data_IF_794630142889
#
_entry.id   IF_794630142889
#
_cell.length_a   1.000
_cell.length_b   1.000
_cell.length_c   1.000
_cell.angle_alpha   90.00
_cell.angle_beta   90.00
_cell.angle_gamma   90.00
#
_symmetry.space_group_name_H-M   'P 1'
#
loop_
_entity.id
_entity.type
_entity.pdbx_description
1 polymer ?
#
# COMPACT_ATOMS: atom_id res chain seq x y z
N UNK A 1 -13.69 -37.72 -43.91
CA UNK A 1 -12.94 -36.70 -44.54
C UNK A 1 -14.71 -35.70 -44.43
N UNK A 2 -15.77 -36.32 -45.19
CA UNK A 2 -17.07 -35.27 -44.92
C UNK A 2 -17.36 -34.80 -43.08
N UNK A 3 -17.39 -35.74 -42.32
CA UNK A 3 -17.12 -35.71 -40.73
C UNK A 3 -16.04 -35.01 -40.28
N UNK A 4 -15.03 -35.19 -40.96
CA UNK A 4 -13.94 -34.50 -40.07
C UNK A 4 -14.13 -32.60 -40.18
N UNK A 5 -14.37 -32.80 -41.71
CA UNK A 5 -14.44 -31.23 -42.05
C UNK A 5 -15.69 -30.79 -41.69
N UNK A 6 -17.04 -31.55 -40.70
CA UNK A 6 -17.96 -30.93 -40.26
C UNK A 6 -17.56 -30.60 -39.11
N UNK A 7 -16.64 -31.51 -38.19
CA UNK A 7 -16.19 -31.53 -37.14
C UNK A 7 -14.94 -30.40 -36.96
N UNK A 8 -14.23 -29.61 -37.80
CA UNK A 8 -13.61 -28.55 -38.24
C UNK A 8 -14.15 -27.27 -38.13
N UNK A 9 -15.51 -27.53 -38.65
CA UNK A 9 -16.14 -26.15 -38.80
C UNK A 9 -17.09 -25.97 -37.70
N UNK A 10 -17.28 -26.74 -36.88
CA UNK A 10 -17.76 -26.55 -35.87
C UNK A 10 -16.87 -26.02 -34.90
N UNK A 11 -15.61 -26.34 -34.65
CA UNK A 11 -14.21 -26.03 -34.06
C UNK A 11 -14.43 -24.57 -34.00
N UNK A 12 -14.04 -24.15 -35.55
CA UNK A 12 -13.99 -22.86 -36.03
C UNK A 12 -15.61 -22.32 -35.49
N UNK A 13 -16.75 -22.17 -35.40
CA UNK A 13 -17.56 -21.92 -34.75
C UNK A 13 -17.67 -21.52 -33.19
N UNK A 14 -17.83 -22.82 -32.50
CA UNK A 14 -17.53 -22.25 -31.22
C UNK A 14 -16.67 -21.83 -30.31
N UNK A 15 -15.27 -21.82 -30.89
CA UNK A 15 -14.21 -20.95 -30.81
C UNK A 15 -14.23 -19.37 -30.91
N UNK A 16 -14.90 -18.95 -32.17
CA UNK A 16 -15.13 -18.05 -31.90
C UNK A 16 -16.56 -17.59 -31.36
N UNK A 17 -17.42 -18.02 -30.68
CA UNK A 17 -18.06 -17.75 -29.98
C UNK A 17 -17.65 -17.43 -28.53
N UNK A 18 -16.37 -18.63 -28.00
CA UNK A 18 -15.94 -18.43 -26.23
C UNK A 18 -14.89 -17.44 -26.54
N UNK A 19 -14.41 -17.14 -27.36
CA UNK A 19 -13.28 -15.70 -27.68
C UNK A 19 -13.92 -14.81 -28.01
N UNK A 20 -14.36 -14.06 -27.07
CA UNK A 20 -14.64 -12.26 -26.85
C UNK A 20 -13.27 -11.45 -26.83
N UNK A 21 -12.30 -11.48 -27.77
CA UNK A 21 -10.95 -10.35 -27.90
C UNK A 21 -10.76 -10.40 -29.07
N UNK A 22 -9.71 -8.90 -28.72
CA UNK A 22 -9.18 -8.19 -30.09
C UNK A 22 -8.06 -9.12 -30.80
N UNK A 23 -8.37 -8.89 -32.46
CA UNK A 23 -7.35 -9.51 -33.11
C UNK A 23 -7.53 -10.70 -33.77
N UNK A 24 -7.80 -10.43 -35.53
CA UNK A 24 -7.85 -11.96 -36.07
C UNK A 24 -6.84 -12.43 -36.13
N UNK A 25 -5.35 -11.47 -36.13
CA UNK A 25 -3.97 -13.16 -36.51
C UNK A 25 -4.30 -14.14 -35.26
N UNK A 26 -4.22 -13.92 -34.07
CA UNK A 26 -4.45 -15.30 -33.09
C UNK A 26 -5.18 -16.34 -33.11
N UNK A 27 -6.64 -16.23 -33.59
CA UNK A 27 -7.70 -16.79 -34.01
C UNK A 27 -7.26 -17.69 -35.11
N UNK A 28 -6.42 -17.04 -36.15
CA UNK A 28 -6.18 -18.14 -37.10
C UNK A 28 -4.85 -18.68 -37.12
N UNK A 29 -4.05 -18.27 -36.31
CA UNK A 29 -2.59 -19.14 -36.43
C UNK A 29 -3.12 -20.64 -34.68
N UNK A 30 -3.87 -20.35 -34.33
CA UNK A 30 -4.27 -21.51 -33.31
C UNK A 30 -5.17 -22.92 -34.35
N UNK A 31 -6.14 -21.75 -34.89
CA UNK A 31 -6.85 -22.97 -35.97
C UNK A 31 -6.15 -23.20 -36.91
N UNK A 32 -5.04 -22.57 -37.24
CA UNK A 32 -4.12 -23.73 -38.60
C UNK A 32 -3.20 -24.36 -37.86
N UNK A 33 -2.33 -24.22 -36.38
CA UNK A 33 -1.83 -25.10 -35.93
C UNK A 33 -2.40 -26.47 -35.35
N UNK A 34 -4.63 -26.63 -34.68
CA UNK A 34 -4.83 -27.56 -34.71
C UNK A 34 -5.59 -28.02 -36.11
N UNK A 35 -5.47 -27.32 -37.45
CA UNK A 35 -5.88 -28.32 -38.23
C UNK A 35 -4.79 -29.12 -39.15
N UNK A 36 -3.50 -28.36 -38.81
CA UNK A 36 -2.04 -29.17 -39.07
C UNK A 36 -2.05 -30.69 -38.17
N UNK A 37 -2.10 -30.43 -37.06
CA UNK A 37 -1.61 -31.44 -36.12
C UNK A 37 -2.91 -32.33 -36.25
N UNK A 38 -4.22 -31.99 -36.51
CA UNK A 38 -5.80 -33.07 -36.03
C UNK A 38 -6.14 -33.87 -37.59
N UNK A 39 -5.22 -33.93 -38.64
CA UNK A 39 -5.35 -34.62 -39.61
C UNK A 39 -5.43 -35.73 -39.95
N UNK A 40 -4.71 -36.83 -39.20
CA UNK A 40 -4.20 -38.11 -38.84
C UNK A 40 -4.94 -39.10 -38.02
N UNK A 41 -6.18 -38.45 -37.26
CA UNK A 41 -6.70 -39.40 -36.08
C UNK A 41 -8.23 -38.77 -35.30
N UNK A 42 -9.34 -39.44 -35.68
CA UNK A 42 -10.52 -38.89 -35.40
C UNK A 42 -10.66 -38.71 -33.81
N UNK A 43 -9.70 -39.40 -33.07
CA UNK A 43 -10.30 -39.22 -31.60
C UNK A 43 -9.90 -37.87 -31.69
N UNK A 44 -8.56 -37.67 -31.66
CA UNK A 44 -8.38 -35.90 -31.05
C UNK A 44 -9.19 -35.15 -31.99
N UNK A 45 -9.60 -35.09 -32.87
CA UNK A 45 -10.61 -34.19 -33.49
C UNK A 45 -11.77 -34.11 -32.35
N UNK A 46 -12.82 -34.95 -31.57
CA UNK A 46 -13.29 -35.09 -31.17
C UNK A 46 -12.95 -34.34 -29.62
N UNK A 47 -11.99 -34.94 -29.12
CA UNK A 47 -10.99 -34.16 -28.01
C UNK A 47 -11.17 -32.87 -28.09
N UNK A 48 -9.97 -32.38 -29.22
CA UNK A 48 -10.12 -30.97 -29.53
C UNK A 48 -11.83 -30.19 -29.22
N UNK A 49 -12.45 -30.52 -30.00
CA UNK A 49 -13.80 -29.95 -30.40
C UNK A 49 -14.57 -29.79 -28.77
N UNK A 50 -14.17 -30.97 -28.07
CA UNK A 50 -14.99 -31.02 -26.50
C UNK A 50 -14.36 -29.94 -25.60
N UNK A 51 -12.46 -29.51 -26.01
CA UNK A 51 -11.68 -28.84 -24.88
C UNK A 51 -11.93 -27.66 -25.63
N UNK A 52 -12.58 -26.88 -26.85
CA UNK A 52 -13.00 -26.04 -27.41
C UNK A 52 -13.96 -25.34 -26.11
N UNK A 53 -14.97 -26.27 -26.72
CA UNK A 53 -16.38 -26.38 -25.80
C UNK A 53 -16.25 -26.04 -24.39
N UNK A 54 -15.12 -26.44 -23.55
CA UNK A 54 -14.71 -26.63 -22.30
C UNK A 54 -13.73 -25.06 -21.84
N UNK A 55 -13.65 -24.71 -22.81
CA UNK A 55 -12.79 -23.13 -22.44
C UNK A 55 -11.31 -23.04 -22.29
N UNK A 56 -11.27 -24.49 -22.26
CA UNK A 56 -9.53 -24.77 -22.11
C UNK A 56 -8.37 -23.60 -23.22
N UNK A 57 -8.94 -23.19 -24.36
CA UNK A 57 -8.67 -22.89 -24.98
C UNK A 57 -8.06 -21.00 -24.16
N UNK A 58 -9.40 -20.65 -23.74
CA UNK A 58 -9.35 -19.26 -22.86
C UNK A 58 -8.31 -19.13 -21.51
N UNK A 59 -7.78 -20.24 -21.37
CA UNK A 59 -7.16 -20.89 -20.03
C UNK A 59 -6.20 -20.92 -20.53
N UNK A 60 -5.74 -21.33 -21.50
CA UNK A 60 -4.35 -21.45 -22.10
C UNK A 60 -3.98 -19.86 -22.66
N UNK A 61 -4.70 -19.30 -23.03
CA UNK A 61 -4.32 -17.75 -23.70
C UNK A 61 -4.18 -17.05 -22.71
N UNK A 62 -5.19 -16.98 -21.82
CA UNK A 62 -5.02 -16.00 -20.42
C UNK A 62 -3.80 -16.09 -19.83
N UNK A 63 -3.38 -17.34 -19.11
CA UNK A 63 -2.78 -17.96 -17.86
C UNK A 63 -1.28 -18.22 -18.02
N UNK A 64 -1.34 -18.74 -19.32
CA UNK A 64 0.57 -19.85 -19.50
C UNK A 64 1.29 -18.35 -20.44
N UNK A 65 1.85 -17.83 -19.74
CA UNK A 65 2.81 -17.01 -20.35
C UNK A 65 3.94 -17.37 -21.19
N UNK A 66 4.76 -18.58 -21.09
CA UNK A 66 5.47 -19.36 -22.15
C UNK A 66 5.24 -20.67 -22.18
N UNK A 67 5.59 -21.43 -23.16
CA UNK A 67 5.58 -22.80 -23.24
C UNK A 67 6.35 -23.05 -22.35
N UNK A 68 7.21 -23.07 -20.97
CA UNK A 68 7.86 -23.61 -20.08
C UNK A 68 7.04 -23.36 -19.21
N UNK A 69 6.27 -22.74 -18.91
CA UNK A 69 5.16 -22.37 -18.09
C UNK A 69 4.44 -23.35 -17.43
N UNK A 70 5.19 -24.53 -16.82
CA UNK A 70 4.81 -25.76 -16.16
C UNK A 70 3.92 -25.40 -14.99
N UNK A 71 4.13 -24.11 -14.50
CA UNK A 71 3.49 -24.49 -13.27
C UNK A 71 1.70 -23.97 -14.00
N UNK A 72 1.18 -23.05 -14.84
CA UNK A 72 0.01 -22.31 -15.58
C UNK A 72 -0.45 -23.88 -16.06
N UNK A 73 0.48 -24.59 -17.14
CA UNK A 73 0.04 -25.77 -17.65
C UNK A 73 -0.36 -26.56 -16.42
N UNK A 74 0.48 -27.29 -15.49
CA UNK A 74 -0.15 -27.95 -15.05
C UNK A 74 -1.22 -27.97 -14.18
N UNK A 75 -1.63 -26.22 -13.62
CA UNK A 75 -2.89 -26.27 -12.74
C UNK A 75 -4.17 -26.11 -14.15
N UNK A 76 -3.70 -25.73 -15.51
CA UNK A 76 -5.00 -26.15 -16.16
C UNK A 76 -5.34 -27.59 -16.19
N UNK A 77 -4.04 -28.64 -16.23
CA UNK A 77 -4.15 -30.09 -16.57
C UNK A 77 -4.89 -30.80 -15.43
N UNK A 78 -4.68 -30.32 -14.14
CA UNK A 78 -5.03 -30.68 -12.60
C UNK A 78 -6.74 -30.05 -13.06
N UNK A 79 -6.84 -29.09 -13.40
CA UNK A 79 -8.36 -28.56 -13.35
C UNK A 79 -8.96 -29.40 -13.86
N UNK A 80 -8.57 -30.09 -15.13
CA UNK A 80 -9.66 -31.06 -16.45
C UNK A 80 -9.27 -31.99 -15.73
N UNK A 81 -8.40 -32.46 -14.40
CA UNK A 81 -8.49 -33.84 -14.45
C UNK A 81 -9.56 -34.05 -13.09
N UNK A 82 -9.40 -32.87 -12.38
CA UNK A 82 -10.09 -33.04 -11.11
C UNK A 82 -11.71 -32.64 -11.50
N UNK A 83 -11.88 -32.26 -12.62
CA UNK A 83 -13.49 -31.79 -12.65
C UNK A 83 -14.13 -33.27 -13.76
N UNK A 84 -13.06 -34.52 -13.33
CA UNK A 84 -13.39 -35.60 -14.11
C UNK A 84 -13.70 -35.52 -15.65
N UNK A 85 -13.22 -34.28 -16.02
CA UNK A 85 -13.53 -33.96 -17.63
C UNK A 85 -12.83 -34.97 -18.69
N UNK A 86 -11.36 -35.42 -18.56
CA UNK A 86 -10.28 -36.25 -19.20
C UNK A 86 -9.75 -36.55 -18.00
N UNK A 87 -8.61 -38.03 -18.24
CA UNK A 87 -7.75 -38.71 -17.90
C UNK A 87 -6.56 -37.70 -17.85
N UNK A 88 -5.37 -38.17 -17.19
CA UNK A 88 -4.57 -36.89 -17.05
C UNK A 88 -3.79 -37.00 -18.15
N UNK A 89 -3.72 -38.24 -18.89
CA UNK A 89 -2.70 -38.58 -20.20
C UNK A 89 -3.69 -37.71 -20.97
N UNK A 90 -5.21 -37.33 -21.57
CA UNK A 90 -5.44 -36.85 -22.07
C UNK A 90 -5.84 -35.47 -22.04
N UNK A 91 -5.84 -34.89 -20.38
CA UNK A 91 -5.77 -33.59 -20.18
C UNK A 91 -4.23 -32.68 -20.43
N UNK A 92 -3.21 -33.63 -20.33
CA UNK A 92 -1.63 -32.93 -20.82
C UNK A 92 -1.85 -32.93 -22.20
N UNK A 93 -2.02 -34.16 -23.06
CA UNK A 93 -2.02 -34.07 -24.30
C UNK A 93 -2.96 -32.74 -24.97
N UNK A 94 -4.32 -32.73 -24.23
CA UNK A 94 -5.14 -31.30 -24.79
C UNK A 94 -4.09 -29.93 -24.71
N UNK A 95 -4.33 -30.07 -23.44
CA UNK A 95 -3.66 -28.63 -22.91
C UNK A 95 -2.47 -28.29 -23.74
N UNK A 96 -1.44 -29.59 -23.82
CA UNK A 96 0.10 -29.43 -25.02
C UNK A 96 -0.72 -28.77 -26.15
N UNK A 97 -1.68 -29.42 -27.23
CA UNK A 97 -1.80 -28.83 -28.38
C UNK A 97 -2.28 -27.34 -27.87
N UNK A 98 -2.79 -26.67 -27.15
CA UNK A 98 -2.76 -25.31 -27.17
C UNK A 98 -2.04 -24.46 -26.97
N UNK A 99 -0.83 -25.04 -26.18
CA UNK A 99 0.56 -24.64 -25.39
C UNK A 99 1.37 -24.25 -26.76
N UNK A 100 1.44 -25.62 -27.48
CA UNK A 100 1.83 -25.53 -28.86
C UNK A 100 1.44 -24.59 -29.98
N UNK A 101 0.31 -25.11 -29.94
CA UNK A 101 -0.68 -23.58 -30.71
C UNK A 101 -0.34 -22.62 -30.68
N UNK A 102 -0.32 -22.18 -29.66
CA UNK A 102 -0.72 -20.51 -29.26
C UNK A 102 0.93 -20.07 -29.53
N UNK A 103 2.15 -20.55 -29.26
CA UNK A 103 3.71 -20.29 -29.42
C UNK A 103 4.23 -20.60 -30.62
N UNK A 104 4.09 -21.72 -31.24
CA UNK A 104 4.21 -21.65 -32.65
C UNK A 104 5.51 -22.26 -32.79
N UNK A 105 6.47 -22.99 -31.67
CA UNK A 105 7.63 -23.83 -32.35
C UNK A 105 7.59 -25.30 -32.85
N UNK A 106 8.50 -25.50 -33.89
CA UNK A 106 8.22 -26.70 -34.97
C UNK A 106 8.16 -27.75 -35.10
N UNK A 107 7.07 -28.61 -35.80
CA UNK A 107 7.93 -29.56 -36.59
C UNK A 107 7.20 -31.29 -36.06
N UNK A 108 6.76 -32.11 -36.67
CA UNK A 108 5.84 -33.18 -36.90
C UNK A 108 6.18 -34.48 -35.92
N UNK A 109 7.76 -33.99 -36.02
CA UNK A 109 8.52 -35.17 -34.96
C UNK A 109 8.90 -34.54 -33.58
N UNK A 110 8.33 -33.56 -33.02
CA UNK A 110 8.64 -33.45 -31.48
C UNK A 110 7.56 -33.84 -30.68
N UNK A 111 6.09 -33.65 -31.32
CA UNK A 111 4.89 -34.19 -30.45
C UNK A 111 5.78 -35.56 -29.23
N UNK A 112 6.34 -36.84 -29.51
CA UNK A 112 6.86 -37.68 -28.62
C UNK A 112 8.31 -36.95 -27.93
N UNK A 113 8.85 -35.66 -28.48
CA UNK A 113 10.00 -35.76 -27.57
C UNK A 113 8.93 -34.30 -26.50
N UNK A 114 8.16 -34.14 -26.56
CA UNK A 114 7.22 -33.35 -25.53
C UNK A 114 6.21 -34.07 -24.87
N UNK A 115 5.92 -35.64 -25.67
CA UNK A 115 5.58 -36.83 -24.28
C UNK A 115 7.13 -36.93 -23.63
N UNK A 116 7.79 -37.32 -24.05
CA UNK A 116 9.06 -37.67 -24.07
C UNK A 116 10.09 -37.06 -22.72
N UNK A 117 9.90 -35.50 -22.91
CA UNK A 117 10.51 -34.37 -21.96
C UNK A 117 9.21 -34.85 -20.35
N UNK A 118 8.59 -35.19 -20.49
CA UNK A 118 7.32 -35.35 -19.49
C UNK A 118 7.57 -36.88 -19.21
N UNK A 119 8.09 -37.75 -19.96
CA UNK A 119 8.09 -38.94 -19.78
C UNK A 119 9.56 -39.76 -19.33
N UNK A 120 10.58 -38.69 -19.42
CA UNK A 120 11.99 -38.79 -18.64
C UNK A 120 12.35 -38.06 -17.96
N UNK A 121 11.57 -36.84 -17.23
CA UNK A 121 12.13 -37.15 -15.62
C UNK A 121 11.02 -38.51 -15.19
N UNK A 122 11.93 -39.33 -15.11
CA UNK A 122 12.10 -40.25 -13.99
C UNK A 122 11.41 -39.44 -12.92
N UNK A 123 10.34 -39.99 -12.19
CA UNK A 123 9.57 -39.36 -10.88
C UNK A 123 10.61 -40.42 -10.32
N UNK A 124 11.81 -39.57 -9.59
CA UNK A 124 12.68 -40.47 -8.96
C UNK A 124 11.65 -39.94 -7.78
N UNK A 125 11.19 -41.73 -7.45
CA UNK A 125 10.65 -42.23 -6.23
C UNK A 125 11.49 -41.35 -5.19
N UNK A 126 12.56 -40.75 -4.97
CA UNK A 126 13.24 -40.13 -3.98
C UNK A 126 12.60 -38.97 -3.73
N UNK A 127 12.09 -38.10 -4.68
CA UNK A 127 11.29 -36.77 -4.69
C UNK A 127 9.99 -37.13 -4.32
N UNK A 128 9.26 -37.65 -3.13
CA UNK A 128 8.40 -37.53 -2.41
C UNK A 128 8.35 -35.95 -2.16
N UNK A 129 7.62 -35.31 -2.28
CA UNK A 129 7.21 -34.31 -1.66
C UNK A 129 7.34 -34.13 -0.34
N UNK A 130 8.84 -33.87 0.58
CA UNK A 130 8.64 -34.56 1.52
C UNK A 130 7.53 -33.48 2.21
N UNK A 131 6.15 -33.58 2.70
CA UNK A 131 5.59 -32.88 3.32
C UNK A 131 5.91 -32.92 4.60
N UNK A 132 6.20 -31.63 5.73
CA UNK A 132 6.53 -32.19 6.90
C UNK A 132 5.75 -31.55 7.84
N UNK A 133 5.31 -31.68 8.68
CA UNK A 133 4.54 -31.35 9.99
C UNK A 133 5.12 -30.97 10.52
N UNK A 134 5.68 -29.42 10.90
CA UNK A 134 6.45 -28.70 11.83
C UNK A 134 5.60 -27.35 12.45
N UNK A 135 5.52 -27.96 14.21
CA UNK A 135 4.46 -27.11 14.40
C UNK A 135 2.90 -26.62 13.63
N UNK A 136 2.55 -25.52 13.82
CA UNK A 136 1.25 -25.74 13.39
C UNK A 136 0.84 -25.50 11.58
N UNK A 137 2.17 -25.99 11.30
CA UNK A 137 2.35 -25.77 9.73
C UNK A 137 2.52 -27.32 9.12
N UNK A 138 1.79 -28.03 7.90
CA UNK A 138 2.35 -28.56 6.94
C UNK A 138 3.03 -27.92 5.70
N UNK A 139 4.14 -28.62 5.44
CA UNK A 139 5.05 -27.61 4.52
C UNK A 139 5.71 -28.53 3.71
N UNK A 140 5.85 -28.22 2.02
CA UNK A 140 6.86 -28.82 1.28
C UNK A 140 8.35 -28.27 1.49
N UNK A 141 9.13 -29.25 2.08
CA UNK A 141 10.44 -29.34 2.35
C UNK A 141 11.28 -28.63 0.66
N UNK A 142 10.70 -29.11 -0.68
CA UNK A 142 11.22 -29.19 -1.82
C UNK A 142 10.98 -27.95 -2.09
N UNK A 143 10.10 -27.29 -2.39
CA UNK A 143 9.62 -26.21 -3.16
C UNK A 143 9.54 -24.85 -1.70
N UNK A 144 9.64 -25.24 -0.51
CA UNK A 144 9.57 -24.13 0.62
C UNK A 144 8.12 -23.30 0.71
N UNK A 145 7.15 -24.54 0.25
CA UNK A 145 6.04 -23.70 0.56
C UNK A 145 4.95 -24.51 1.37
N UNK A 146 4.12 -23.16 2.21
CA UNK A 146 3.30 -23.73 3.24
C UNK A 146 2.11 -23.97 2.50
N UNK A 147 1.65 -25.08 2.68
CA UNK A 147 0.69 -26.00 2.26
C UNK A 147 -0.64 -25.98 2.95
N UNK A 148 -0.36 -26.11 4.06
CA UNK A 148 -1.61 -25.89 5.28
C UNK A 148 -1.39 -25.08 6.40
N UNK A 149 -1.82 -24.75 6.72
CA UNK A 149 -1.76 -23.97 8.40
C UNK A 149 -2.99 -25.12 9.02
N UNK A 150 -2.73 -25.39 10.32
CA UNK A 150 -3.37 -26.42 11.36
C UNK A 150 -3.68 -25.63 12.69
N UNK A 151 -3.04 -24.46 12.89
CA UNK A 151 -3.61 -23.54 14.65
C UNK A 151 -5.14 -23.39 14.25
N UNK A 152 -5.86 -22.79 15.37
CA UNK A 152 -6.65 -22.20 15.97
C UNK A 152 -6.61 -21.40 16.19
N UNK A 153 -6.00 -20.17 16.52
CA UNK A 153 -5.46 -18.76 16.99
C UNK A 153 -6.21 -17.85 15.59
N UNK A 154 -5.77 -16.70 16.71
CA UNK A 154 -6.39 -15.45 16.21
C UNK A 154 -5.21 -14.47 15.08
N UNK A 155 -4.00 -15.61 15.44
CA UNK A 155 -2.70 -14.86 15.10
C UNK A 155 -1.98 -16.12 14.70
N UNK A 156 -1.17 -16.03 13.71
CA UNK A 156 -0.20 -16.78 13.06
C UNK A 156 1.29 -15.84 12.87
N UNK A 157 2.58 -16.99 13.26
CA UNK A 157 3.24 -16.49 12.80
C UNK A 157 4.18 -16.91 12.00
N UNK A 158 4.33 -16.68 10.37
CA UNK A 158 5.49 -17.14 9.17
C UNK A 158 6.54 -17.38 9.74
N UNK A 159 7.25 -18.44 10.27
CA UNK A 159 8.66 -18.53 10.48
C UNK A 159 9.55 -18.04 8.94
N UNK A 160 10.97 -17.49 8.91
CA UNK A 160 11.64 -17.45 7.92
C UNK A 160 11.83 -18.78 7.27
N UNK A 161 12.55 -20.06 7.95
CA UNK A 161 12.63 -21.26 7.73
C UNK A 161 11.72 -22.40 8.20
N UNK A 162 11.30 -23.58 7.83
CA UNK A 162 10.85 -24.58 8.25
C UNK A 162 12.04 -25.69 8.05
N UNK A 163 12.75 -26.33 9.48
CA UNK A 163 13.67 -27.15 9.24
C UNK A 163 15.06 -26.77 8.01
N UNK A 164 15.26 -25.67 8.04
CA UNK A 164 16.39 -24.93 7.01
C UNK A 164 16.12 -24.89 5.88
N UNK A 165 14.90 -25.40 5.38
CA UNK A 165 14.38 -24.68 4.36
C UNK A 165 13.53 -23.23 4.28
N UNK A 166 14.03 -21.89 3.73
CA UNK A 166 13.28 -20.78 3.52
C UNK A 166 11.71 -20.93 2.80
N UNK A 167 11.04 -20.69 3.33
CA UNK A 167 9.29 -19.98 3.33
C UNK A 167 9.64 -19.19 2.02
N UNK A 168 8.77 -19.75 1.01
CA UNK A 168 9.00 -19.30 -0.35
C UNK A 168 7.54 -18.36 -0.93
N UNK A 169 6.48 -19.64 -0.50
CA UNK A 169 5.15 -19.03 -0.80
C UNK A 169 4.07 -19.80 0.47
N UNK A 170 2.84 -19.54 -0.10
CA UNK A 170 1.64 -19.58 1.00
C UNK A 170 0.89 -20.48 0.23
N UNK A 171 0.82 -21.77 -0.12
CA UNK A 171 -0.06 -22.56 -0.62
C UNK A 171 -2.01 -21.89 -0.91
N UNK A 172 -2.27 -21.89 -2.00
CA UNK A 172 -3.77 -21.57 -2.26
C UNK A 172 -4.98 -21.68 -1.14
N UNK A 173 -4.48 -22.93 -0.42
CA UNK A 173 -5.54 -23.91 0.21
C UNK A 173 -4.96 -23.96 1.89
N UNK A 174 -3.70 -22.88 1.92
CA UNK A 174 -3.18 -23.23 3.25
C UNK A 174 -4.05 -22.50 4.75
N UNK A 175 -4.53 -21.60 4.42
CA UNK A 175 -5.29 -21.25 5.44
C UNK A 175 -7.02 -21.34 5.33
N UNK A 176 -6.89 -22.61 4.35
CA UNK A 176 -8.71 -22.89 4.24
C UNK A 176 -8.67 -23.71 5.44
N UNK A 177 -9.96 -22.69 5.99
CA UNK A 177 -11.06 -22.82 7.24
C UNK A 177 -10.29 -22.66 8.31
N UNK A 178 -9.37 -21.55 8.10
CA UNK A 178 -9.20 -20.28 9.27
C UNK A 178 -9.56 -19.87 9.99
N UNK A 179 -11.15 -20.06 9.88
CA UNK A 179 -12.36 -18.79 10.43
C UNK A 179 -11.71 -18.16 11.92
N UNK A 180 -11.23 -18.11 12.56
CA UNK A 180 -10.59 -17.57 13.57
C UNK A 180 -9.32 -16.60 13.33
N UNK A 181 -8.71 -17.00 12.37
CA UNK A 181 -7.45 -16.09 12.19
C UNK A 181 -7.73 -15.20 11.53
N UNK A 182 -6.97 -14.15 12.17
CA UNK A 182 -7.36 -12.20 11.19
C UNK A 182 -6.28 -11.98 10.87
N UNK A 183 -4.65 -12.00 11.63
CA UNK A 183 -3.90 -11.44 11.47
C UNK A 183 -2.42 -12.76 11.34
N UNK A 184 -1.36 -12.08 10.18
CA UNK A 184 -0.86 -13.21 10.04
C UNK A 184 0.75 -11.98 10.16
N UNK A 185 1.62 -12.67 10.92
CA UNK A 185 2.97 -12.26 11.07
C UNK A 185 3.92 -12.86 9.99
N UNK A 186 4.85 -12.50 9.16
CA UNK A 186 6.21 -12.71 8.25
C UNK A 186 7.19 -12.53 9.28
N UNK A 187 7.81 -13.09 9.57
CA UNK A 187 8.92 -13.27 10.48
C UNK A 187 10.41 -12.57 9.46
N UNK A 188 10.14 -12.74 7.83
CA UNK A 188 11.05 -12.12 7.01
C UNK A 188 10.55 -11.41 5.82
N UNK A 189 11.06 -10.13 5.46
CA UNK A 189 10.73 -9.52 4.57
C UNK A 189 11.28 -9.36 3.06
N UNK A 190 12.66 -10.00 2.61
CA UNK A 190 13.19 -10.62 1.32
C UNK A 190 11.91 -11.40 0.67
N UNK A 191 11.31 -12.55 1.32
CA UNK A 191 10.31 -13.41 0.78
C UNK A 191 9.02 -12.82 -0.23
N UNK A 192 9.39 -12.51 -0.91
CA UNK A 192 8.05 -12.61 -1.70
C UNK A 192 7.13 -13.30 -1.63
N UNK A 193 5.91 -13.65 -0.79
CA UNK A 193 4.96 -14.03 -0.65
C UNK A 193 3.82 -13.39 -1.24
N UNK A 194 3.71 -14.73 -2.14
CA UNK A 194 1.66 -14.39 -2.87
C UNK A 194 1.14 -14.76 -1.99
N UNK A 195 0.58 -13.15 -1.69
CA UNK A 195 -0.83 -13.41 -1.07
C UNK A 195 -1.90 -13.35 -1.39
N UNK A 196 -1.96 -13.67 -2.95
CA UNK A 196 -3.40 -13.22 -3.73
C UNK A 196 -4.53 -14.58 -3.21
N UNK A 197 -4.22 -15.11 -2.56
CA UNK A 197 -4.78 -16.89 -1.37
C UNK A 197 -5.29 -16.41 -0.43
N UNK A 198 -4.93 -15.43 0.49
CA UNK A 198 -5.46 -15.42 1.83
C UNK A 198 -6.71 -15.06 1.89
N UNK A 199 -7.25 -16.48 2.90
CA UNK A 199 -8.85 -16.29 2.79
C UNK A 199 -9.49 -14.63 3.56
N UNK A 200 -10.54 -14.54 2.89
CA UNK A 200 -11.54 -13.24 3.50
C UNK A 200 -11.55 -12.74 5.04
N UNK A 201 -11.25 -13.70 6.11
CA UNK A 201 -11.52 -13.44 7.28
C UNK A 201 -9.91 -13.27 7.68
N UNK A 202 -8.89 -12.64 6.76
CA UNK A 202 -7.40 -11.57 7.24
C UNK A 202 -7.74 -10.59 6.77
N UNK A 203 -7.44 -9.67 7.98
CA UNK A 203 -7.69 -8.45 7.89
C UNK A 203 -6.09 -7.80 7.51
N UNK A 204 -5.10 -8.45 8.60
CA UNK A 204 -4.04 -7.57 8.29
C UNK A 204 -2.66 -8.64 8.24
N UNK A 205 -1.74 -7.72 7.90
CA UNK A 205 -0.26 -8.44 7.60
C UNK A 205 0.57 -7.59 8.52
N UNK A 206 1.61 -8.56 9.11
CA UNK A 206 2.37 -7.92 9.80
C UNK A 206 3.90 -8.03 9.22
N UNK A 207 4.91 -7.21 8.47
CA UNK A 207 5.99 -7.68 7.74
C UNK A 207 6.64 -6.24 8.08
N UNK A 208 7.69 -6.39 8.79
CA UNK A 208 8.75 -5.07 8.86
C UNK A 208 8.52 -4.57 9.99
N UNK A 209 7.77 -5.13 10.86
CA UNK A 209 7.29 -4.54 11.79
C UNK A 209 6.15 -3.33 11.80
N UNK A 210 5.62 -3.33 10.72
CA UNK A 210 4.51 -2.54 10.01
C UNK A 210 3.16 -3.59 10.18
N UNK A 211 2.17 -3.14 10.85
CA UNK A 211 1.11 -3.95 10.49
C UNK A 211 0.03 -3.17 9.78
N UNK A 212 -0.09 -3.90 9.00
CA UNK A 212 -0.87 -3.45 7.53
C UNK A 212 -1.99 -4.09 7.11
N UNK A 213 -3.22 -3.27 6.86
CA UNK A 213 -4.06 -3.52 6.02
C UNK A 213 -4.14 -4.03 4.64
N UNK A 214 -3.72 -5.11 3.99
CA UNK A 214 -3.90 -4.93 2.52
C UNK A 214 -4.69 -4.87 1.64
N UNK A 215 -5.65 -4.69 2.36
CA UNK A 215 -7.19 -4.62 1.79
C UNK A 215 -7.42 -2.90 1.06
N UNK A 216 -7.03 -2.07 2.53
CA UNK A 216 -7.18 -0.44 2.38
C UNK A 216 -6.12 -0.01 1.62
N UNK A 217 -4.64 -0.84 1.69
CA UNK A 217 -3.31 0.15 1.48
C UNK A 217 -2.91 0.91 2.77
N UNK A 218 -3.38 0.22 4.08
CA UNK A 218 -3.39 1.18 5.44
C UNK A 218 -2.19 0.25 6.44
N UNK A 219 -1.16 1.06 6.58
CA UNK A 219 -0.22 0.73 7.67
C UNK A 219 -1.02 1.40 9.47
N UNK A 220 -1.54 0.12 9.67
CA UNK A 220 -2.57 0.06 11.07
C UNK A 220 -1.42 0.61 12.22
N UNK A 221 -0.11 0.02 12.19
CA UNK A 221 0.70 0.31 13.21
C UNK A 221 2.03 -0.24 13.28
N UNK A 222 3.34 0.79 13.62
CA UNK A 222 4.68 0.19 13.73
C UNK A 222 4.73 -0.15 14.62
N UNK A 223 5.11 -1.67 15.31
CA UNK A 223 5.22 -2.29 16.15
C UNK A 223 6.89 -2.48 16.51
N UNK A 224 7.26 -1.78 15.76
CA UNK A 224 9.09 -1.98 15.65
C UNK A 224 9.59 -0.73 17.21
N UNK A 225 10.49 -1.31 17.13
CA UNK A 225 11.71 -0.33 18.13
C UNK A 225 12.86 0.46 17.42
N UNK A 226 13.03 0.44 16.50
CA UNK A 226 14.14 0.73 15.18
C UNK A 226 14.45 1.94 15.54
N UNK A 227 15.44 3.15 15.49
CA UNK A 227 15.77 4.33 15.38
C UNK A 227 15.18 4.94 13.76
N UNK A 228 15.32 4.35 13.02
CA UNK A 228 14.82 4.48 11.90
C UNK A 228 13.88 3.53 11.09
N UNK A 229 12.81 3.84 10.29
CA UNK A 229 11.78 3.18 9.53
C UNK A 229 11.76 3.31 7.93
N UNK A 230 11.58 2.57 7.22
CA UNK A 230 11.35 2.94 5.93
C UNK A 230 10.45 2.01 5.69
N UNK A 231 9.25 2.93 5.04
CA UNK A 231 7.82 2.50 4.92
C UNK A 231 7.95 1.94 3.21
N UNK A 232 8.02 0.92 2.72
CA UNK A 232 7.82 0.43 1.55
C UNK A 232 6.50 1.14 0.51
N UNK A 233 6.88 1.13 -0.56
CA UNK A 233 5.72 1.74 -1.45
C UNK A 233 4.86 0.41 -2.02
N UNK A 234 5.14 -0.56 -1.52
CA UNK A 234 4.42 -1.99 -1.75
C UNK A 234 4.44 -3.10 -0.82
N UNK A 235 3.75 -3.77 0.19
CA UNK A 235 3.80 -4.87 0.88
C UNK A 235 3.66 -6.11 0.37
N UNK A 236 4.13 -6.49 -0.06
CA UNK A 236 3.54 -8.02 -0.96
C UNK A 236 3.01 -7.70 -1.79
N UNK A 237 2.98 -6.83 -3.01
CA UNK A 237 2.68 -6.10 -3.73
C UNK A 237 1.64 -5.37 -4.12
N UNK A 238 0.56 -5.40 -2.67
CA UNK A 238 -0.12 -4.19 -2.40
C UNK A 238 0.43 -3.36 -2.24
N UNK A 239 -0.32 -1.79 -2.83
CA UNK A 239 0.41 -0.48 -2.52
C UNK A 239 0.14 -0.07 -1.58
N UNK A 240 0.98 0.34 -0.32
CA UNK A 240 0.82 1.81 0.40
C UNK A 240 0.25 2.62 0.39
N UNK A 241 -0.98 2.82 0.69
CA UNK A 241 -1.62 4.53 0.18
C UNK A 241 -1.77 4.93 1.53
N UNK A 242 -1.97 4.39 2.49
CA UNK A 242 -2.41 5.50 3.67
C UNK A 242 -1.26 4.87 5.09
N UNK A 243 -1.03 6.25 6.04
CA UNK A 243 -0.49 5.64 7.05
C UNK A 243 -1.63 6.42 8.45
N UNK A 244 -2.22 5.12 9.11
CA UNK A 244 -3.38 5.03 9.93
C UNK A 244 -3.21 6.31 10.75
N UNK A 245 -4.63 6.30 11.16
CA UNK A 245 -4.83 6.91 12.37
C UNK A 245 -4.15 6.26 13.87
N UNK A 246 -2.81 7.08 14.36
CA UNK A 246 -2.01 6.38 15.40
C UNK A 246 -0.77 5.64 14.94
N UNK A 247 -0.79 5.55 13.86
CA UNK A 247 0.10 4.07 13.43
C UNK A 247 1.44 4.15 14.27
N UNK A 248 2.02 5.41 14.11
CA UNK A 248 3.35 5.71 15.29
C UNK A 248 3.47 6.56 16.13
N UNK A 249 2.12 5.86 16.86
CA UNK A 249 1.64 6.89 18.15
C UNK A 249 2.92 6.40 19.34
N UNK A 250 3.81 7.69 19.64
CA UNK A 250 4.60 7.12 21.03
C UNK A 250 5.87 6.39 20.47
N UNK A 251 6.14 6.28 19.11
CA UNK A 251 7.92 5.85 18.62
C UNK A 251 8.54 6.73 19.28
N UNK A 252 8.93 6.75 20.62
CA UNK A 252 9.74 7.58 21.13
C UNK A 252 11.44 7.66 20.77
N UNK A 253 11.48 6.11 20.34
CA UNK A 253 13.22 6.15 19.82
C UNK A 253 13.23 6.26 18.39
N UNK A 254 12.74 6.75 17.55
CA UNK A 254 12.01 6.53 16.09
C UNK A 254 12.84 7.67 15.49
N UNK A 255 13.87 8.18 15.22
CA UNK A 255 14.89 9.45 14.93
C UNK A 255 14.29 10.04 13.19
N UNK A 256 13.94 8.97 12.70
CA UNK A 256 13.35 9.16 11.38
C UNK A 256 12.82 8.22 10.34
N UNK A 257 11.64 8.35 9.88
CA UNK A 257 10.76 8.07 8.74
C UNK A 257 10.94 8.68 7.06
N UNK A 258 11.14 7.30 6.68
CA UNK A 258 11.15 7.83 5.26
C UNK A 258 9.09 6.69 4.76
N UNK A 259 8.57 7.98 3.88
CA UNK A 259 7.23 7.63 3.61
C UNK A 259 7.66 7.57 2.00
N UNK A 260 6.91 6.68 1.15
CA UNK A 260 6.71 6.55 0.14
C UNK A 260 6.11 7.47 -0.35
N UNK A 261 6.06 7.67 -2.19
CA UNK A 261 5.11 8.85 -2.46
C UNK A 261 3.68 8.23 -2.99
N UNK A 262 3.67 6.98 -2.83
CA UNK A 262 2.71 6.03 -3.10
C UNK A 262 1.53 6.17 -1.80
N UNK A 263 2.25 6.77 -0.81
CA UNK A 263 1.48 7.59 0.20
C UNK A 263 0.55 8.40 0.06
N UNK A 264 -0.78 8.80 0.09
CA UNK A 264 -1.43 9.84 0.03
C UNK A 264 -2.52 10.41 0.59
N UNK A 265 -2.59 10.03 2.11
CA UNK A 265 -2.91 9.79 3.38
C UNK A 265 -2.69 9.82 4.21
N UNK A 266 -2.34 10.60 5.55
CA UNK A 266 -1.77 10.24 6.85
C UNK A 266 -2.61 10.57 8.09
N UNK A 267 -3.50 9.83 8.83
CA UNK A 267 -4.30 9.88 9.87
C UNK A 267 -4.11 10.87 10.90
N UNK A 268 -5.03 10.89 11.64
CA UNK A 268 -4.84 12.02 12.77
C UNK A 268 -3.76 11.16 13.78
N UNK A 269 -3.34 11.96 14.77
CA UNK A 269 -2.33 11.09 15.48
C UNK A 269 -0.98 10.43 14.97
N UNK A 270 -0.87 10.36 13.92
CA UNK A 270 -0.24 9.29 12.94
C UNK A 270 1.55 8.82 13.70
N UNK A 271 2.06 10.41 13.94
CA UNK A 271 3.11 9.97 14.33
C UNK A 271 3.34 11.00 15.46
N UNK A 272 2.04 11.33 16.43
CA UNK A 272 1.86 12.07 17.96
C UNK A 272 3.01 11.13 18.65
N UNK A 273 3.59 12.33 19.80
CA UNK A 273 4.62 11.89 20.40
C UNK A 273 5.88 11.35 20.07
N UNK A 274 6.38 10.98 18.68
CA UNK A 274 7.20 10.60 18.34
C UNK A 274 8.55 11.47 18.38
N UNK A 275 9.07 11.75 19.97
CA UNK A 275 9.90 12.40 20.59
C UNK A 275 11.35 13.02 20.14
N UNK A 276 11.54 11.67 19.55
CA UNK A 276 13.28 11.35 19.05
C UNK A 276 13.15 12.12 17.18
N UNK A 277 11.80 11.90 16.83
CA UNK A 277 11.57 12.39 15.30
C UNK A 277 12.24 13.79 15.13
N UNK A 278 13.33 14.02 14.13
CA UNK A 278 14.33 14.53 14.34
C UNK A 278 13.97 15.72 12.66
N UNK A 279 13.20 14.63 11.54
CA UNK A 279 12.81 15.22 10.05
C UNK A 279 11.77 14.20 10.10
N UNK A 280 11.19 14.85 8.77
CA UNK A 280 9.94 14.28 8.06
C UNK A 280 9.66 14.88 6.89
N UNK A 281 9.43 14.28 5.58
CA UNK A 281 9.07 14.57 4.55
C UNK A 281 7.84 14.22 4.17
N UNK A 282 6.81 15.22 3.91
CA UNK A 282 5.37 14.34 3.55
C UNK A 282 5.25 14.04 2.01
N UNK A 283 4.76 13.58 1.60
CA UNK A 283 4.66 12.91 0.22
C UNK A 283 3.82 13.95 -0.64
N UNK A 284 4.50 14.45 -1.61
CA UNK A 284 3.55 14.80 -2.69
C UNK A 284 1.83 14.71 -2.90
N UNK A 285 1.69 13.33 -2.80
CA UNK A 285 0.00 12.82 -2.78
C UNK A 285 -0.70 13.53 -1.87
N UNK A 286 -0.19 13.53 -0.71
CA UNK A 286 -0.97 14.03 0.73
C UNK A 286 -1.49 15.40 0.37
N UNK A 287 -2.65 15.33 0.69
CA UNK A 287 -3.74 17.08 0.56
C UNK A 287 -3.79 17.09 2.08
N UNK A 288 -3.54 16.65 3.12
CA UNK A 288 -4.17 17.21 4.59
C UNK A 288 -3.14 16.84 5.51
N UNK A 289 -2.43 17.49 6.40
CA UNK A 289 -1.40 17.17 7.59
C UNK A 289 -3.12 16.91 9.23
N UNK A 290 -3.20 15.63 9.24
CA UNK A 290 -4.48 15.55 10.11
C UNK A 290 -4.04 16.49 11.59
N UNK A 291 -5.14 16.02 12.22
CA UNK A 291 -5.12 16.67 13.85
C UNK A 291 -4.25 16.10 14.89
N UNK A 292 -3.35 16.68 15.64
CA UNK A 292 -2.15 16.17 16.43
C UNK A 292 -1.22 14.88 15.51
N UNK A 293 -1.09 15.16 14.25
CA UNK A 293 0.07 14.02 13.62
C UNK A 293 1.09 14.23 13.61
N UNK A 294 1.76 15.40 14.36
CA UNK A 294 3.39 15.51 14.75
C UNK A 294 3.00 15.90 16.08
N UNK A 295 2.14 15.98 16.58
CA UNK A 295 1.81 16.37 18.29
C UNK A 295 2.69 15.85 19.12
N UNK A 296 3.95 16.71 19.87
CA UNK A 296 4.82 16.48 20.91
C UNK A 296 5.90 15.68 20.16
N UNK A 297 6.17 15.92 18.80
CA UNK A 297 7.51 15.34 18.19
C UNK A 297 7.92 16.45 18.67
N UNK A 298 8.85 16.44 19.82
CA UNK A 298 9.67 17.53 20.31
C UNK A 298 11.19 17.69 19.53
N UNK A 299 11.81 16.56 18.77
CA UNK A 299 12.72 16.77 18.17
C UNK A 299 12.66 16.84 16.73
N UNK A 300 11.80 17.31 16.34
CA UNK A 300 11.74 17.71 15.15
C UNK A 300 11.93 19.20 14.81
N UNK A 301 12.96 19.27 13.92
CA UNK A 301 13.85 20.45 13.61
C UNK A 301 13.31 20.68 12.36
N UNK A 302 13.08 19.92 11.18
CA UNK A 302 12.66 20.10 9.32
C UNK A 302 11.44 19.64 9.33
N UNK A 303 10.70 19.95 8.52
CA UNK A 303 9.17 19.28 8.04
C UNK A 303 9.33 20.38 6.80
N UNK A 304 9.53 18.99 5.22
CA UNK A 304 9.27 19.12 4.37
C UNK A 304 7.68 19.26 3.91
N UNK A 305 6.78 19.88 3.83
CA UNK A 305 5.37 20.24 2.99
C UNK A 305 5.26 20.47 1.62
N UNK A 306 4.99 19.54 1.21
CA UNK A 306 4.30 19.91 -0.13
C UNK A 306 3.49 20.52 -0.74
N UNK A 307 3.52 20.95 -1.87
CA UNK A 307 2.21 22.15 -2.30
C UNK A 307 1.27 21.82 -2.62
N UNK A 308 0.96 19.65 -2.23
CA UNK A 308 -0.15 19.25 -2.12
C UNK A 308 -1.40 19.73 -0.91
N UNK A 309 -0.55 20.01 -0.26
CA UNK A 309 -1.06 20.53 1.29
C UNK A 309 -2.24 21.76 1.34
N UNK A 310 -3.17 21.21 1.53
CA UNK A 310 -4.35 22.65 2.18
C UNK A 310 -4.95 22.84 2.84
N UNK A 311 -4.40 21.44 3.77
CA UNK A 311 -4.65 21.95 5.31
C UNK A 311 -3.88 21.56 6.20
N UNK A 312 -3.80 22.02 7.45
CA UNK A 312 -3.07 21.58 8.47
C UNK A 312 -4.14 21.33 9.69
N UNK A 313 -4.21 20.51 10.38
CA UNK A 313 -5.38 20.35 11.19
C UNK A 313 -5.28 20.64 13.10
N UNK A 314 -6.15 20.49 13.11
CA UNK A 314 -5.81 21.43 15.03
C UNK A 314 -4.56 20.66 15.31
N UNK A 315 -3.71 21.30 16.35
CA UNK A 315 -2.52 20.73 17.27
C UNK A 315 -1.47 19.93 16.16
N UNK A 316 -1.47 19.92 14.92
CA UNK A 316 -0.53 19.23 13.72
C UNK A 316 0.36 19.16 14.42
N UNK A 317 1.30 20.23 14.78
CA UNK A 317 2.62 20.41 15.52
C UNK A 317 2.81 20.92 16.91
N UNK A 318 1.93 21.07 17.43
CA UNK A 318 1.90 21.37 18.67
C UNK A 318 2.93 20.73 19.73
N UNK A 319 3.65 21.57 20.85
CA UNK A 319 4.74 20.71 21.27
C UNK A 319 6.29 20.13 20.05
N UNK A 320 6.21 20.83 18.91
CA UNK A 320 7.45 20.28 18.33
C UNK A 320 8.50 21.62 18.99
N UNK A 321 8.90 21.35 19.92
CA UNK A 321 9.88 22.36 20.57
C UNK A 321 10.88 22.78 20.24
N UNK A 322 11.63 21.44 19.24
CA UNK A 322 12.78 21.78 18.39
C UNK A 322 12.35 22.70 17.06
N UNK A 323 11.61 22.74 16.61
CA UNK A 323 10.96 23.40 15.35
C UNK A 323 11.70 24.74 15.03
N UNK A 324 12.40 25.15 13.95
CA UNK A 324 13.21 26.20 14.33
C UNK A 324 12.46 27.06 12.72
N UNK A 325 12.04 27.12 11.69
CA UNK A 325 11.78 27.45 10.49
C UNK A 325 10.76 26.24 10.06
N UNK A 326 9.65 26.44 9.78
CA UNK A 326 8.20 26.18 8.84
C UNK A 326 7.77 26.26 7.75
N UNK A 327 7.82 26.15 6.75
CA UNK A 327 7.64 26.87 5.73
C UNK A 327 6.26 26.38 5.13
N UNK A 328 5.25 27.00 5.19
CA UNK A 328 3.73 26.34 4.90
C UNK A 328 3.72 26.59 3.42
N UNK A 329 3.36 25.77 2.54
CA UNK A 329 3.16 25.63 0.94
C UNK A 329 1.98 26.72 1.12
N UNK A 330 2.18 27.57 -0.38
CA UNK A 330 1.01 28.76 -0.66
C UNK A 330 0.03 28.08 -0.87
N UNK A 331 0.00 26.70 -0.96
CA UNK A 331 -2.23 26.23 -1.53
C UNK A 331 -2.24 25.92 -0.20
N UNK A 332 -1.80 26.46 0.81
CA UNK A 332 -2.38 26.03 2.21
C UNK A 332 -3.86 26.52 2.63
N UNK A 333 -4.85 26.74 2.51
CA UNK A 333 -6.29 27.55 3.03
C UNK A 333 -6.73 27.46 4.63
N UNK A 334 -6.16 26.33 5.42
CA UNK A 334 -6.71 25.90 6.38
C UNK A 334 -5.68 25.78 7.40
N UNK A 335 -5.64 26.60 8.60
CA UNK A 335 -4.45 25.92 9.85
C UNK A 335 -5.42 26.07 10.93
N UNK A 336 -5.34 24.97 11.75
CA UNK A 336 -6.48 24.68 12.89
C UNK A 336 -6.03 25.17 13.80
N UNK A 337 -6.80 25.23 14.75
CA UNK A 337 -6.75 25.36 16.55
C UNK A 337 -5.17 24.85 17.17
N UNK A 338 -4.48 25.90 17.77
CA UNK A 338 -3.08 25.16 18.42
C UNK A 338 -1.96 24.85 17.18
N UNK A 339 -2.16 24.90 16.11
CA UNK A 339 -1.32 24.22 15.23
C UNK A 339 0.23 23.90 15.26
N UNK A 340 0.80 25.29 15.69
CA UNK A 340 2.28 25.61 16.57
C UNK A 340 2.20 25.92 17.51
N UNK A 341 1.20 25.60 18.14
CA UNK A 341 1.46 25.91 19.87
C UNK A 341 2.45 25.33 20.37
N UNK A 342 3.55 25.89 21.73
CA UNK A 342 4.29 25.69 21.98
C UNK A 342 6.10 24.84 21.34
N UNK A 343 5.77 25.40 19.94
CA UNK A 343 7.07 25.25 18.80
C UNK A 343 8.18 26.77 19.49
N UNK A 344 8.57 26.03 20.76
CA UNK A 344 9.28 26.74 21.38
C UNK A 344 10.64 28.11 20.49
N UNK A 345 10.89 27.10 20.01
CA UNK A 345 12.49 27.42 19.14
C UNK A 345 11.94 27.85 17.54
N UNK A 346 10.49 28.03 17.55
CA UNK A 346 10.27 28.98 15.97
C UNK A 346 11.05 30.22 15.83
N UNK A 347 11.39 30.62 14.85
CA UNK A 347 11.81 31.85 14.97
C UNK A 347 11.15 33.07 13.79
N UNK A 348 10.28 32.37 13.16
CA UNK A 348 9.50 33.21 11.94
C UNK A 348 8.84 31.97 11.48
N UNK A 349 7.72 32.23 10.90
CA UNK A 349 6.78 32.02 10.19
C UNK A 349 6.33 32.41 8.90
N UNK A 350 5.94 32.34 7.52
CA UNK A 350 5.42 32.78 6.51
C UNK A 350 3.97 32.29 6.28
N UNK A 351 2.78 33.26 6.81
CA UNK A 351 1.51 32.59 6.29
C UNK A 351 1.56 32.52 5.78
N UNK A 352 0.65 32.11 4.50
CA UNK A 352 0.46 31.70 3.10
C UNK A 352 -0.82 32.92 2.59
N UNK A 353 -0.94 33.60 1.46
CA UNK A 353 -2.11 34.32 1.30
C UNK A 353 -2.96 33.36 0.78
N UNK A 354 -4.25 33.15 1.23
CA UNK A 354 -5.19 32.68 1.66
C UNK A 354 -5.73 32.06 2.78
N UNK A 355 -4.84 32.21 3.64
CA UNK A 355 -5.43 31.96 5.07
C UNK A 355 -5.73 33.27 5.49
N UNK A 356 -7.36 33.16 5.63
CA UNK A 356 -8.43 33.79 6.31
C UNK A 356 -8.59 34.32 7.44
N UNK A 357 -8.15 32.93 8.41
CA UNK A 357 -8.16 33.16 10.11
C UNK A 357 -6.98 32.37 11.01
N UNK A 358 -6.60 33.22 11.94
CA UNK A 358 -5.41 32.78 12.48
C UNK A 358 -6.33 32.50 13.76
N UNK A 359 -6.03 31.10 13.99
CA UNK A 359 -7.46 30.69 14.95
C UNK A 359 -6.57 30.29 16.59
N UNK A 360 -7.39 29.83 17.36
CA UNK A 360 -7.12 30.03 18.59
C UNK A 360 -6.09 29.21 18.93
N UNK A 361 -4.89 30.21 19.98
CA UNK A 361 -3.38 29.13 20.31
C UNK A 361 -2.77 28.59 18.98
N UNK A 362 -2.99 29.45 17.57
CA UNK A 362 -2.27 28.48 16.62
C UNK A 362 -0.75 28.67 16.56
N UNK A 363 -0.15 29.81 17.09
CA UNK A 363 1.27 30.53 17.49
C UNK A 363 1.85 30.69 18.83
N UNK A 364 0.62 30.25 19.64
CA UNK A 364 0.80 30.10 21.26
C UNK A 364 1.85 29.46 21.65
N UNK A 365 2.82 30.33 22.62
CA UNK A 365 4.16 29.39 23.22
C UNK A 365 5.39 29.25 22.15
N UNK A 366 5.25 30.20 21.20
CA UNK A 366 6.34 30.31 20.27
C UNK A 366 7.60 31.17 20.63
N UNK A 367 8.18 31.19 21.88
CA UNK A 367 8.64 31.90 22.60
C UNK A 367 10.05 32.49 22.05
N UNK A 368 10.76 32.00 20.40
CA UNK A 368 11.45 32.34 20.10
C UNK A 368 10.96 33.45 18.73
N UNK A 369 9.60 33.14 18.42
CA UNK A 369 8.99 34.11 16.98
C UNK A 369 9.61 35.48 17.44
N UNK A 370 10.47 35.95 16.58
CA UNK A 370 10.53 37.61 16.37
C UNK A 370 10.05 38.38 15.78
N UNK A 371 9.32 38.41 14.45
CA UNK A 371 8.65 38.73 13.55
C UNK A 371 7.71 37.70 12.87
N UNK A 372 6.40 38.55 12.77
CA UNK A 372 5.55 37.87 11.74
C UNK A 372 5.02 38.44 10.66
N UNK A 373 4.79 38.32 9.63
CA UNK A 373 4.10 38.72 8.55
C UNK A 373 2.48 38.39 8.08
N UNK A 374 1.65 39.01 8.66
CA UNK A 374 -0.19 38.94 8.41
C UNK A 374 -0.26 38.98 6.82
N UNK A 375 -0.91 38.02 6.13
CA UNK A 375 -1.07 38.14 4.85
C UNK A 375 -2.21 39.40 4.72
N UNK A 376 -2.54 39.86 3.28
CA UNK A 376 -3.60 40.71 3.21
C UNK A 376 -5.24 39.70 2.63
N UNK A 377 -5.06 38.59 3.10
CA UNK A 377 -6.58 37.99 3.09
C UNK A 377 -6.77 37.47 4.56
N UNK A 378 -6.00 37.72 5.59
CA UNK A 378 -6.09 37.40 7.51
C UNK A 378 -7.60 38.33 7.20
N UNK A 379 -8.41 38.04 7.88
CA UNK A 379 -9.73 38.84 8.14
C UNK A 379 -9.95 38.64 9.37
N UNK A 380 -9.26 37.81 10.76
CA UNK A 380 -9.72 37.46 12.01
C UNK A 380 -8.53 36.41 12.63
N UNK A 381 -8.34 36.87 13.16
CA UNK A 381 -7.55 36.77 14.54
C UNK A 381 -8.05 36.42 15.96
N UNK A 382 -7.94 35.38 16.43
CA UNK A 382 -8.92 34.69 17.51
C UNK A 382 -7.87 35.40 18.36
N UNK A 383 -8.43 34.87 19.58
CA UNK A 383 -7.55 34.73 21.58
C UNK A 383 -6.46 34.51 21.41
N UNK A 384 -5.60 34.62 22.38
CA UNK A 384 -3.90 33.90 22.36
C UNK A 384 -3.35 33.59 21.30
N UNK A 385 -3.80 33.31 20.28
CA UNK A 385 -3.07 33.12 18.52
C UNK A 385 -1.76 33.35 18.84
N UNK A 386 -1.31 34.03 19.77
CA UNK A 386 0.07 34.42 19.34
C UNK A 386 0.65 34.76 21.18
N UNK A 387 -0.40 34.19 22.35
CA UNK A 387 0.67 34.28 23.81
C UNK A 387 1.53 33.47 23.95
N UNK A 388 2.75 33.54 24.99
CA UNK A 388 3.55 33.28 25.27
C UNK A 388 4.87 33.61 24.21
N UNK A 389 4.11 34.39 23.15
CA UNK A 389 5.71 35.09 22.11
C UNK A 389 6.31 35.86 22.58
N UNK A 390 7.26 35.71 23.79
CA UNK A 390 7.91 36.91 24.73
C UNK A 390 8.52 37.84 23.59
N UNK A 391 9.01 37.38 22.53
CA UNK A 391 10.20 37.92 21.49
C UNK A 391 9.57 38.50 20.51
N UNK A 392 8.00 38.18 20.54
CA UNK A 392 7.68 38.86 18.89
C UNK A 392 7.51 40.72 19.18
N UNK A 393 8.55 40.90 17.93
CA UNK A 393 8.69 42.55 18.46
C UNK A 393 8.16 43.08 17.09
N UNK A 394 7.92 42.35 15.63
CA UNK A 394 8.22 43.24 14.47
C UNK A 394 6.62 42.26 13.76
N UNK A 395 5.68 43.09 13.95
CA UNK A 395 4.41 42.34 13.34
C UNK A 395 4.37 43.33 12.33
N UNK A 396 4.06 42.56 10.60
CA UNK A 396 4.22 43.36 9.38
C UNK A 396 2.60 42.88 9.18
N UNK A 397 1.90 43.86 8.98
CA UNK A 397 0.07 43.34 8.31
C UNK A 397 0.58 43.79 6.95
N UNK A 398 0.28 43.01 5.85
CA UNK A 398 -0.08 43.59 4.58
C UNK A 398 -2.15 44.16 4.66
N UNK A 399 -2.55 45.41 3.80
CA UNK A 399 -3.20 45.67 3.63
C UNK A 399 -3.66 46.28 2.01
N UNK A 400 -3.08 45.51 0.66
CA UNK A 400 -2.72 45.33 -0.13
C UNK A 400 -1.60 46.31 -0.05
N UNK A 401 -1.54 47.32 -0.53
CA UNK A 401 -0.23 48.07 -0.79
C UNK A 401 0.35 49.15 0.50
N UNK A 402 -0.52 48.41 1.59
CA UNK A 402 0.17 49.19 2.70
C UNK A 402 0.66 48.43 4.01
N UNK A 403 1.18 48.64 4.12
CA UNK A 403 2.18 48.24 5.31
C UNK A 403 2.20 48.63 6.54
N UNK A 404 1.30 47.82 7.52
CA UNK A 404 1.72 48.49 9.06
C UNK A 404 2.72 47.64 10.09
N UNK A 405 3.80 48.55 10.43
CA UNK A 405 4.56 47.77 11.04
C UNK A 405 4.19 48.29 12.71
N UNK A 406 4.35 47.17 13.89
CA UNK A 406 4.51 47.47 15.02
C UNK A 406 5.52 46.85 15.34
N UNK A 407 6.31 47.87 16.40
CA UNK A 407 7.67 47.95 16.95
C UNK A 407 7.93 47.83 18.13
N UNK A 408 6.75 47.64 19.05
CA UNK A 408 6.83 47.38 20.64
C UNK A 408 6.09 46.46 21.05
N UNK A 409 6.55 45.15 21.89
CA UNK A 409 5.74 44.54 22.87
C UNK A 409 7.02 44.60 24.45
N UNK A 410 6.39 44.88 25.36
CA UNK A 410 4.85 44.14 25.70
C UNK A 410 4.06 44.81 25.82
N UNK A 411 2.82 44.38 25.90
CA UNK A 411 1.19 44.98 27.04
C UNK A 411 1.06 44.61 27.86
N UNK A 412 1.96 44.98 29.18
CA UNK A 412 1.41 44.88 30.70
C UNK A 412 0.47 45.86 30.60
N UNK A 413 -1.14 45.36 30.60
CA UNK A 413 -1.91 46.19 30.55
C UNK A 413 -1.84 47.32 32.14
N UNK A 414 -1.40 48.21 32.54
CA UNK A 414 -2.09 49.48 33.20
C UNK A 414 -3.07 50.76 32.96
N UNK A 415 -4.06 49.54 32.83
CA UNK A 415 -5.45 50.48 33.04
C UNK A 415 -6.14 50.92 34.24
N UNK A 416 -6.01 52.15 34.22
CA UNK A 416 -6.73 52.44 36.04
C UNK A 416 -8.03 52.35 35.85
N UNK A 417 -8.70 52.14 37.01
CA UNK A 417 -9.68 51.56 37.43
C UNK A 417 -11.12 51.23 36.70
N UNK A 418 -11.73 50.20 36.74
CA UNK A 418 -13.10 49.93 36.84
C UNK A 418 -12.82 48.33 37.80
N UNK A 419 -13.82 48.31 39.08
CA UNK A 419 -13.60 47.03 39.94
C UNK A 419 -14.91 45.87 38.68
N UNK A 420 -14.94 44.69 38.30
CA UNK A 420 -14.81 43.80 39.14
C UNK A 420 -14.30 42.65 38.42
N UNK A 421 -13.66 41.47 39.57
CA UNK A 421 -13.81 39.94 39.23
C UNK A 421 -12.99 39.74 38.16
N UNK A 422 -12.10 38.50 38.57
CA UNK A 422 -10.94 38.18 37.15
C UNK A 422 -11.48 37.37 36.14
N UNK A 423 -11.11 37.84 34.88
CA UNK A 423 -10.56 36.49 33.92
C UNK A 423 -9.31 37.53 33.05
N UNK A 424 -8.24 36.43 33.01
CA UNK A 424 -7.06 37.04 32.46
C UNK A 424 -7.56 37.61 30.21
N UNK A 425 -7.15 39.13 30.69
CA UNK A 425 -7.84 39.82 29.40
C UNK A 425 -6.99 39.29 28.04
N UNK A 426 -8.28 39.61 27.23
CA UNK A 426 -7.93 38.67 25.79
C UNK A 426 -7.15 39.65 25.16
N UNK A 427 -6.89 39.28 23.92
CA UNK A 427 -5.73 39.25 22.58
C UNK A 427 -5.83 40.36 21.89
N UNK A 428 -4.50 41.66 22.21
CA UNK A 428 -4.37 42.78 21.34
C UNK A 428 -4.95 42.96 19.97
N UNK A 429 -5.23 41.91 19.33
CA UNK A 429 -5.23 42.27 18.09
C UNK A 429 -6.96 42.35 17.49
N UNK A 430 -8.10 41.68 18.59
CA UNK A 430 -9.35 41.97 18.32
C UNK A 430 -9.53 43.25 18.67
N UNK A 431 -8.77 44.38 18.75
CA UNK A 431 -8.96 45.57 19.17
C UNK A 431 -8.04 46.32 18.05
N UNK A 432 -7.72 45.81 16.82
CA UNK A 432 -6.56 46.79 15.91
C UNK A 432 -7.25 46.41 15.06
N UNK A 433 -8.60 45.62 14.59
CA UNK A 433 -8.81 44.88 13.21
C UNK A 433 -10.03 45.71 13.26
N UNK A 434 -11.21 46.80 14.28
CA UNK A 434 -12.17 47.66 14.24
C UNK A 434 -11.65 48.96 14.03
#
# INVERSE_FOLDING_TARGET
>A
MDNTAEKLRQIYVEYNQQCLMKGEVLKEIILAGLIRNSMHDDNNVDILLHSVKCGVVTSVIHKVSSPDDNIQINMIVNALVNNQMWSEEEARRVVGYFVYAKFGECEQHEISKVIDIIEEEHIDESIKDVVSIVGEFEFNATTGIIIKYMGDGASCIIPEEINGVHIKAIGESAFKNCYTLTTIEISNSDTVINLNMLPDNIKTIISNRLEFDFKQGTIIKYVGDDTACIIPDKIYGFDVITIGESAFWECNGLTSVEIPNSVISIGDRAFGRCRELTSIEIPNGVKEIGNFTFMGCNGLTNVKIPNSVTTIGNSAFSGCSELVIIKIPSGVTFIGDCAFEGCSRLVSVEIPEGITNILYNTFGDCAKLTSIEIPSSVTFIADWAFVGCDKLTKVKILNGDTVVEINSFPIQAKVTKAKTADKPKGNIFSKFFK
#
